data_IF_719351321895
#
_entry.id   IF_719351321895
#
_cell.length_a   1.000
_cell.length_b   1.000
_cell.length_c   1.000
_cell.angle_alpha   90.00
_cell.angle_beta   90.00
_cell.angle_gamma   90.00
#
_symmetry.space_group_name_H-M   'P 1'
#
loop_
_entity.id
_entity.type
_entity.pdbx_description
1 polymer ?
#
# COMPACT_ATOMS: atom_id res chain seq x y z
N UNK A 1 8.25 -10.19 15.68
CA UNK A 1 6.54 -10.14 15.03
C UNK A 1 6.54 -8.47 15.12
N UNK A 2 7.44 -8.12 13.67
CA UNK A 2 7.41 -6.56 13.03
C UNK A 2 5.90 -6.27 13.30
N UNK A 3 5.61 -5.02 13.95
CA UNK A 3 4.56 -3.92 13.79
C UNK A 3 4.06 -3.64 12.52
N UNK A 4 3.24 -4.03 11.91
CA UNK A 4 3.22 -3.57 10.72
C UNK A 4 2.30 -2.15 10.93
N UNK A 5 3.33 -1.29 9.97
CA UNK A 5 2.71 0.23 10.26
C UNK A 5 1.54 -0.06 8.99
N UNK A 6 0.16 0.76 9.45
CA UNK A 6 -0.50 0.66 8.74
C UNK A 6 -1.09 2.33 8.58
N UNK A 7 -1.79 2.67 7.61
CA UNK A 7 -2.20 4.23 7.44
C UNK A 7 -3.45 4.28 8.21
N UNK A 8 -4.06 5.47 9.06
CA UNK A 8 -4.94 5.09 9.81
C UNK A 8 -6.07 5.44 8.86
N UNK A 9 -7.42 5.38 9.10
CA UNK A 9 -8.46 5.46 8.51
C UNK A 9 -8.26 7.17 7.98
N UNK A 10 -8.21 8.05 9.13
CA UNK A 10 -7.87 9.41 8.77
C UNK A 10 -7.06 9.64 7.47
N UNK A 11 -6.11 9.01 7.78
CA UNK A 11 -4.78 9.39 6.35
C UNK A 11 -5.43 8.63 5.16
N UNK A 12 -6.10 7.76 5.19
CA UNK A 12 -7.10 6.90 4.10
C UNK A 12 -7.83 7.83 3.85
N UNK A 13 -8.65 8.35 3.80
CA UNK A 13 -9.67 9.25 4.01
C UNK A 13 -9.29 10.54 3.14
N UNK A 14 -7.69 10.92 3.21
CA UNK A 14 -7.68 11.94 2.42
C UNK A 14 -7.00 11.57 1.41
N UNK A 15 -6.27 11.09 1.14
CA UNK A 15 -5.76 10.04 0.23
C UNK A 15 -6.78 9.74 -0.78
N UNK A 16 -7.92 9.02 -0.50
CA UNK A 16 -9.26 8.30 -1.56
C UNK A 16 -9.54 8.79 -2.68
N UNK A 17 -9.54 10.40 -2.52
CA UNK A 17 -10.15 11.41 -3.75
C UNK A 17 -8.89 11.61 -4.59
N UNK A 18 -7.67 10.57 -4.86
CA UNK A 18 -6.89 10.20 -5.21
C UNK A 18 -6.87 9.64 -6.26
N UNK A 19 -7.38 7.98 -5.37
CA UNK A 19 -7.90 6.77 -6.53
C UNK A 19 -8.42 7.42 -7.98
N UNK A 20 -7.64 6.63 -8.73
CA UNK A 20 -8.57 6.28 -9.91
C UNK A 20 -9.57 5.40 -9.56
N UNK A 21 -10.62 5.79 -10.82
CA UNK A 21 -12.01 5.39 -10.90
C UNK A 21 -12.25 3.83 -10.75
N UNK A 22 -12.69 3.04 -9.83
CA UNK A 22 -12.65 1.50 -9.81
C UNK A 22 -13.74 0.68 -11.29
N UNK A 23 -12.89 0.20 -12.19
CA UNK A 23 -13.48 -0.22 -12.92
C UNK A 23 -14.04 -1.88 -12.83
N UNK A 24 -15.37 -1.49 -12.33
CA UNK A 24 -16.21 -2.68 -11.95
C UNK A 24 -15.34 -4.29 -10.77
N UNK A 25 -14.47 -3.90 -10.15
CA UNK A 25 -13.51 -4.54 -9.76
C UNK A 25 -13.45 -4.35 -7.89
N UNK A 26 -13.81 -4.53 -7.50
CA UNK A 26 -13.52 -3.78 -5.72
C UNK A 26 -11.66 -4.19 -5.33
N UNK A 27 -11.19 -2.96 -5.22
CA UNK A 27 -9.80 -2.91 -4.58
C UNK A 27 -9.50 -3.91 -3.58
N UNK A 28 -8.54 -4.75 -3.45
CA UNK A 28 -8.22 -5.59 -2.18
C UNK A 28 -7.29 -4.79 -1.13
N UNK A 29 -7.78 -4.40 -0.53
CA UNK A 29 -7.21 -3.70 1.13
C UNK A 29 -6.70 -2.89 0.44
N UNK A 30 -6.61 -1.37 0.03
CA UNK A 30 -5.94 0.13 -0.75
C UNK A 30 -5.04 0.26 0.78
N UNK A 31 -5.77 0.28 2.16
CA UNK A 31 -5.15 -0.01 3.27
C UNK A 31 -3.59 -0.25 3.45
N UNK A 32 -3.92 -1.66 3.05
CA UNK A 32 -2.60 -2.34 3.16
C UNK A 32 -1.43 -1.84 2.34
N UNK A 33 -2.00 -2.20 1.23
CA UNK A 33 -0.76 -1.92 0.17
C UNK A 33 -0.76 -0.51 0.10
N UNK A 34 -1.14 0.04 0.20
CA UNK A 34 -0.28 1.85 0.20
C UNK A 34 0.70 1.59 1.92
N UNK A 35 -0.23 0.97 3.05
CA UNK A 35 0.63 1.40 3.84
C UNK A 35 2.09 0.53 3.57
N UNK A 36 1.55 -0.82 2.80
CA UNK A 36 3.18 -1.24 2.40
C UNK A 36 4.46 -0.52 1.87
N UNK A 37 3.52 0.27 0.85
CA UNK A 37 4.39 1.30 -0.27
C UNK A 37 5.05 2.38 0.90
N UNK A 38 4.33 3.13 2.02
CA UNK A 38 4.94 3.94 2.31
C UNK A 38 6.02 3.46 3.08
N UNK A 39 6.23 2.29 3.71
CA UNK A 39 6.95 1.38 4.34
C UNK A 39 8.42 1.00 4.06
N UNK A 40 7.93 0.61 2.36
CA UNK A 40 9.39 0.75 1.66
C UNK A 40 10.00 1.88 1.76
N UNK A 41 9.18 3.31 1.53
CA UNK A 41 9.83 4.52 1.25
C UNK A 41 10.56 4.91 2.37
N UNK A 42 9.94 4.84 3.59
CA UNK A 42 10.63 5.30 4.40
C UNK A 42 11.72 4.92 5.40
N UNK A 43 11.85 3.42 4.90
CA UNK A 43 13.21 2.49 5.22
C UNK A 43 14.06 2.53 4.58
N UNK A 44 13.73 2.89 3.26
CA UNK A 44 14.84 2.68 1.84
C UNK A 44 14.96 1.68 1.51
N UNK A 45 13.98 0.82 1.71
CA UNK A 45 13.63 -0.97 1.49
C UNK A 45 13.58 -1.07 -0.55
N UNK A 46 14.14 -2.54 -0.73
CA UNK A 46 13.61 -2.98 -2.09
C UNK A 46 12.71 -3.95 -1.94
N UNK A 47 11.72 -3.66 -2.72
CA UNK A 47 10.44 -4.34 -2.64
C UNK A 47 10.32 -5.59 -2.34
N UNK A 48 10.73 -6.33 -2.87
CA UNK A 48 11.17 -7.67 -2.83
C UNK A 48 11.28 -7.88 -0.85
N UNK A 49 12.16 -6.36 -0.30
CA UNK A 49 12.16 -7.03 1.17
C UNK A 49 10.76 -6.66 2.46
N UNK A 50 10.11 -6.09 1.45
CA UNK A 50 8.42 -5.98 2.02
C UNK A 50 8.18 -7.15 3.04
N UNK A 51 7.72 -6.58 3.89
CA UNK A 51 6.76 -7.69 4.97
C UNK A 51 5.91 -8.11 4.18
N UNK A 52 5.50 -9.69 3.82
CA UNK A 52 4.89 -10.44 2.96
C UNK A 52 3.52 -10.43 3.72
N UNK A 53 3.11 -9.66 4.88
CA UNK A 53 1.77 -9.34 5.83
C UNK A 53 1.23 -7.92 4.65
N UNK A 54 2.35 -6.92 3.56
CA UNK A 54 1.46 -6.34 3.03
C UNK A 54 0.85 -6.90 1.72
N UNK A 55 1.47 -7.43 1.27
CA UNK A 55 0.84 -8.71 -0.17
C UNK A 55 2.00 -8.59 -1.05
N UNK A 56 1.95 -8.98 -1.90
CA UNK A 56 2.89 -9.28 -2.95
C UNK A 56 3.71 -8.08 -3.07
N UNK A 57 4.97 -8.15 -3.14
CA UNK A 57 6.03 -6.92 -3.56
C UNK A 57 5.77 -6.53 -5.25
N UNK A 58 5.29 -7.53 -6.12
CA UNK A 58 4.55 -6.92 -7.17
C UNK A 58 4.11 -6.04 -7.39
N UNK A 59 2.89 -6.33 -6.30
CA UNK A 59 1.30 -5.40 -6.32
C UNK A 59 1.64 -4.28 -5.50
N UNK A 60 2.96 -3.93 -4.86
CA UNK A 60 3.12 -2.88 -3.96
C UNK A 60 4.03 -2.02 -5.30
N UNK A 61 4.70 -2.51 -5.90
CA UNK A 61 5.26 -1.43 -6.98
C UNK A 61 3.98 -1.42 -7.95
N UNK A 62 3.76 -2.18 -8.83
CA UNK A 62 2.46 -1.98 -10.00
C UNK A 62 1.83 -0.72 -9.04
N UNK A 63 1.43 -0.94 -8.22
CA UNK A 63 0.18 0.68 -7.21
C UNK A 63 1.35 1.68 -7.37
N UNK A 64 2.57 1.58 -6.89
CA UNK A 64 3.36 2.86 -7.14
C UNK A 64 3.12 3.40 -8.04
N UNK A 65 3.61 2.67 -9.27
CA UNK A 65 3.82 3.59 -10.68
C UNK A 65 3.13 3.64 -11.25
N UNK A 66 1.50 3.50 -11.00
CA UNK A 66 0.64 3.65 -11.58
C UNK A 66 -0.12 5.32 -11.46
#
# INVERSE_FOLDING_TARGET
>A
MSELFLLSESQMERIRPYFPLAHGVPRVDDRRVLSGIVYVIRNGLQWKDTPKAYGPHKTLYNRFIR
#
